data_IF_698727133405
#
_entry.id   IF_698727133405
#
_cell.length_a   1.000
_cell.length_b   1.000
_cell.length_c   1.000
_cell.angle_alpha   90.00
_cell.angle_beta   90.00
_cell.angle_gamma   90.00
#
_symmetry.space_group_name_H-M   'P 1'
#
loop_
_entity.id
_entity.type
_entity.pdbx_description
1 polymer ?
#
# COMPACT_ATOMS: atom_id res chain seq x y z
N UNK A 1 -5.44 10.86 -25.29
CA UNK A 1 -6.56 10.44 -25.92
C UNK A 1 -7.17 9.53 -24.86
N UNK A 2 -8.36 9.50 -25.09
CA UNK A 2 -9.14 8.74 -24.31
C UNK A 2 -10.28 7.47 -24.93
N UNK A 3 -9.89 6.79 -24.42
CA UNK A 3 -10.96 5.52 -25.02
C UNK A 3 -12.22 5.32 -23.67
N UNK A 4 -13.30 4.94 -24.13
CA UNK A 4 -14.33 4.11 -22.81
C UNK A 4 -14.55 3.17 -23.90
N UNK A 5 -14.43 2.17 -22.58
CA UNK A 5 -14.89 1.10 -22.73
C UNK A 5 -15.81 0.01 -21.71
N UNK A 6 -16.62 -0.71 -22.40
CA UNK A 6 -17.75 -1.16 -21.37
C UNK A 6 -17.19 -2.53 -21.33
N UNK A 7 -17.98 -3.27 -20.77
CA UNK A 7 -18.21 -5.03 -20.14
C UNK A 7 -17.92 -5.50 -21.99
N UNK A 8 -16.99 -6.28 -21.37
CA UNK A 8 -16.96 -7.50 -23.07
C UNK A 8 -16.05 -6.46 -24.05
N UNK A 9 -16.10 -5.29 -24.06
CA UNK A 9 -15.36 -4.62 -24.92
C UNK A 9 -13.80 -4.61 -24.71
N UNK A 10 -12.67 -4.77 -25.71
CA UNK A 10 -11.55 -4.85 -25.80
C UNK A 10 -10.94 -3.67 -26.71
N UNK A 11 -9.62 -3.34 -25.64
CA UNK A 11 -8.54 -1.81 -26.54
C UNK A 11 -7.12 -2.71 -27.05
N UNK A 12 -6.58 -2.80 -27.80
CA UNK A 12 -5.28 -3.32 -28.41
C UNK A 12 -4.54 -1.82 -28.37
N UNK A 13 -3.37 -1.85 -27.63
CA UNK A 13 -2.22 -0.89 -27.81
C UNK A 13 -1.06 -1.50 -28.33
N UNK A 14 0.11 -0.54 -28.62
CA UNK A 14 1.06 -0.50 -29.06
C UNK A 14 1.63 0.50 -30.72
N UNK A 15 2.36 0.26 -30.86
CA UNK A 15 3.07 1.68 -32.14
C UNK A 15 1.90 1.14 -33.36
N UNK A 16 1.19 0.40 -33.34
CA UNK A 16 0.28 -0.06 -34.55
C UNK A 16 0.91 0.29 -35.74
N UNK A 17 -0.18 -0.28 -36.97
CA UNK A 17 0.64 -0.03 -38.19
C UNK A 17 -0.95 -0.10 -39.19
N UNK A 18 -1.26 0.08 -40.67
CA UNK A 18 -2.23 -0.19 -41.08
C UNK A 18 -2.66 -1.85 -41.73
N UNK A 19 -1.62 -2.93 -41.05
CA UNK A 19 -1.77 -4.11 -41.36
C UNK A 19 -1.96 -4.42 -39.90
N UNK A 20 -1.83 -3.99 -38.65
CA UNK A 20 -2.14 -3.68 -37.22
C UNK A 20 -2.80 -2.84 -36.28
N UNK A 21 -4.28 -2.36 -36.69
CA UNK A 21 -4.37 -1.77 -36.44
C UNK A 21 -4.76 -1.86 -34.47
N UNK A 22 -4.42 -0.56 -33.67
CA UNK A 22 -4.67 -0.63 -32.52
C UNK A 22 -5.52 0.64 -31.77
N UNK A 23 -6.13 0.36 -31.05
CA UNK A 23 -7.05 1.43 -30.23
C UNK A 23 -6.17 2.69 -29.63
N UNK A 24 -5.19 1.99 -29.17
CA UNK A 24 -4.59 2.84 -28.17
C UNK A 24 -2.78 3.15 -28.87
N UNK A 25 -2.75 4.30 -29.43
CA UNK A 25 -1.34 4.08 -29.73
C UNK A 25 -0.15 4.80 -28.94
N UNK A 26 0.56 4.27 -29.43
CA UNK A 26 2.18 4.60 -28.49
C UNK A 26 3.40 4.36 -29.10
N UNK A 27 4.10 5.51 -29.60
CA UNK A 27 4.89 6.31 -30.78
C UNK A 27 5.88 5.49 -30.70
N UNK A 28 6.51 4.52 -29.48
CA UNK A 28 7.85 4.50 -29.28
C UNK A 28 8.72 3.25 -29.88
N UNK A 29 9.62 3.26 -30.61
CA UNK A 29 10.29 2.25 -31.23
C UNK A 29 10.30 1.01 -30.97
N UNK A 30 10.71 1.48 -29.37
CA UNK A 30 10.88 -0.06 -28.43
C UNK A 30 9.43 -0.69 -28.24
N UNK A 31 8.48 -0.57 -28.36
CA UNK A 31 6.82 -0.77 -28.32
C UNK A 31 6.91 -1.39 -29.47
N UNK A 32 6.24 -3.03 -29.65
CA UNK A 32 5.50 -4.04 -30.18
C UNK A 32 4.51 -3.43 -31.26
N UNK A 33 4.09 -3.62 -32.26
CA UNK A 33 3.36 -2.80 -33.37
C UNK A 33 1.91 -3.35 -32.55
N UNK A 34 1.77 -4.40 -32.23
CA UNK A 34 0.84 -4.97 -31.23
C UNK A 34 1.66 -5.11 -29.64
N UNK A 35 1.50 -4.39 -28.97
CA UNK A 35 2.42 -4.91 -27.48
C UNK A 35 1.70 -5.30 -26.14
N UNK A 36 -0.20 -4.78 -26.67
CA UNK A 36 -1.17 -6.16 -25.84
C UNK A 36 -2.27 -5.12 -26.00
N UNK A 37 -3.36 -5.84 -24.86
CA UNK A 37 -4.67 -6.06 -25.18
C UNK A 37 -5.53 -5.71 -23.49
N UNK A 38 -6.30 -4.70 -23.65
CA UNK A 38 -7.32 -4.76 -22.72
C UNK A 38 -8.36 -5.15 -22.48
N UNK A 39 -8.76 -5.65 -21.91
CA UNK A 39 -10.25 -6.59 -22.32
C UNK A 39 -11.36 -5.52 -20.28
N UNK A 40 -12.28 -5.62 -20.82
CA UNK A 40 -13.27 -5.12 -19.50
C UNK A 40 -14.22 -6.11 -19.78
N UNK A 41 -14.21 -6.76 -17.57
CA UNK A 41 -15.18 -7.68 -17.80
C UNK A 41 -16.26 -7.14 -16.60
N UNK A 42 -16.89 -7.75 -16.75
CA UNK A 42 -18.30 -7.07 -15.75
C UNK A 42 -17.72 -6.40 -13.96
N UNK A 43 -17.06 -7.12 -13.88
CA UNK A 43 -16.08 -6.40 -11.73
C UNK A 43 -14.84 -6.09 -12.45
N UNK A 44 -13.94 -6.18 -13.29
CA UNK A 44 -12.62 -6.23 -13.08
C UNK A 44 -12.06 -5.48 -14.63
N UNK A 45 -10.67 -5.37 -15.36
CA UNK A 45 -10.39 -5.49 -15.99
C UNK A 45 -8.91 -6.12 -16.37
N UNK A 46 -8.81 -6.95 -17.73
CA UNK A 46 -7.66 -7.66 -17.41
C UNK A 46 -6.34 -6.77 -18.66
N UNK A 47 -5.07 -7.32 -18.48
CA UNK A 47 -3.91 -6.95 -19.11
C UNK A 47 -3.56 -8.54 -19.84
N UNK A 48 -3.43 -8.59 -21.04
CA UNK A 48 -3.14 -9.49 -22.12
C UNK A 48 -1.55 -8.97 -22.71
N UNK A 49 -0.62 -9.41 -22.03
CA UNK A 49 1.15 -8.66 -22.75
C UNK A 49 1.28 -9.88 -23.73
N UNK A 50 1.54 -9.28 -25.36
CA UNK A 50 1.86 -9.55 -26.48
C UNK A 50 3.44 -10.15 -26.61
N UNK A 51 4.43 -8.90 -25.45
CA UNK A 51 5.83 -8.98 -25.55
C UNK A 51 6.33 -10.64 -25.44
N UNK A 52 7.17 -10.82 -26.35
CA UNK A 52 7.93 -11.67 -25.81
C UNK A 52 9.08 -12.03 -25.36
N UNK A 53 9.97 -10.82 -24.82
CA UNK A 53 10.59 -10.20 -24.25
C UNK A 53 11.14 -9.61 -22.77
N UNK A 54 9.52 -8.70 -22.57
CA UNK A 54 9.39 -8.00 -21.80
C UNK A 54 8.34 -7.83 -20.68
N UNK A 55 8.23 -7.62 -19.29
CA UNK A 55 7.20 -7.46 -18.79
C UNK A 55 6.81 -5.90 -18.37
N UNK A 56 5.77 -6.14 -18.63
CA UNK A 56 4.82 -4.83 -18.08
C UNK A 56 4.44 -4.86 -16.79
N UNK A 57 4.62 -3.54 -16.14
CA UNK A 57 3.71 -3.05 -14.76
C UNK A 57 2.27 -2.63 -15.13
N UNK A 58 1.97 -2.77 -14.01
CA UNK A 58 0.61 -1.75 -13.41
C UNK A 58 0.87 -1.55 -12.06
N UNK A 59 0.79 -0.49 -11.94
CA UNK A 59 1.31 0.70 -10.97
C UNK A 59 -0.61 0.62 -10.68
N UNK A 60 -0.60 0.95 -8.83
CA UNK A 60 -1.68 1.55 -8.52
C UNK A 60 -0.95 2.81 -7.82
N UNK A 61 -1.41 4.20 -8.48
CA UNK A 61 -0.83 5.01 -7.98
C UNK A 61 -1.71 5.74 -6.64
N UNK A 62 -2.50 5.04 -6.19
CA UNK A 62 -3.18 5.40 -4.88
C UNK A 62 -2.95 4.29 -3.97
N UNK A 63 -1.65 3.34 -4.32
CA UNK A 63 -1.60 1.88 -3.28
C UNK A 63 -0.12 2.38 -3.24
N UNK A 64 0.01 2.77 -1.77
CA UNK A 64 1.94 3.23 -1.11
C UNK A 64 2.73 2.32 -2.48
N UNK A 65 2.90 2.53 -3.60
CA UNK A 65 3.78 1.70 -4.31
C UNK A 65 3.41 0.48 -4.63
N UNK A 66 2.50 0.16 -5.03
CA UNK A 66 1.85 -1.41 -5.18
C UNK A 66 1.96 -1.34 -6.74
N UNK A 67 2.17 -2.63 -7.12
CA UNK A 67 2.71 -2.66 -8.46
C UNK A 67 2.21 -4.44 -8.88
N UNK A 68 1.65 -4.50 -10.07
CA UNK A 68 1.13 -6.38 -10.61
C UNK A 68 2.81 -6.50 -12.07
N UNK A 69 3.29 -7.44 -11.95
CA UNK A 69 4.24 -7.75 -12.87
C UNK A 69 3.46 -8.39 -13.98
N UNK A 70 2.97 -8.06 -14.68
CA UNK A 70 2.48 -8.89 -15.98
C UNK A 70 3.82 -9.53 -16.54
N UNK A 71 4.00 -10.79 -16.96
CA UNK A 71 5.09 -11.73 -17.74
C UNK A 71 5.16 -11.82 -18.96
N UNK A 72 5.72 -11.24 -19.98
CA UNK A 72 5.97 -11.65 -21.11
C UNK A 72 4.72 -12.86 -21.48
N UNK A 73 3.97 -12.97 -22.70
CA UNK A 73 3.06 -13.44 -23.35
C UNK A 73 1.73 -14.34 -22.14
N UNK A 74 1.72 -13.38 -21.27
CA UNK A 74 1.15 -13.54 -20.29
C UNK A 74 -0.73 -12.69 -20.75
N UNK A 75 -1.69 -14.08 -21.17
CA UNK A 75 -3.00 -13.56 -21.21
C UNK A 75 -3.94 -12.99 -20.41
N UNK A 76 -5.02 -11.84 -20.70
CA UNK A 76 -5.92 -12.19 -19.58
C UNK A 76 -5.43 -11.90 -18.09
N UNK A 77 -4.24 -11.00 -17.61
CA UNK A 77 -4.20 -11.12 -16.04
C UNK A 77 -5.40 -9.78 -15.51
N UNK A 78 -5.78 -10.23 -14.20
CA UNK A 78 -6.63 -9.51 -13.57
C UNK A 78 -6.34 -8.46 -12.98
N UNK A 79 -6.74 -7.48 -13.21
CA UNK A 79 -6.03 -6.45 -12.54
C UNK A 79 -7.32 -6.03 -11.81
N UNK A 80 -6.19 -5.34 -10.44
CA UNK A 80 -7.73 -5.49 -9.40
C UNK A 80 -7.53 -3.99 -8.90
N UNK A 81 -7.39 -2.93 -9.40
CA UNK A 81 -7.35 -1.59 -9.30
C UNK A 81 -7.80 -0.59 -10.03
N UNK A 82 -8.93 -0.30 -9.71
CA UNK A 82 -9.98 1.06 -9.87
C UNK A 82 -8.79 1.84 -10.74
N UNK A 83 -8.33 2.59 -10.16
CA UNK A 83 -7.13 3.44 -10.96
C UNK A 83 -5.77 3.14 -11.37
N UNK A 84 -5.15 2.41 -12.37
CA UNK A 84 -4.29 1.73 -12.41
C UNK A 84 -3.01 3.01 -13.57
N UNK A 85 -1.99 2.80 -13.57
CA UNK A 85 -1.00 2.66 -14.59
C UNK A 85 -0.17 2.09 -15.03
N UNK A 86 -0.58 1.34 -16.67
CA UNK A 86 0.42 0.30 -17.45
C UNK A 86 1.85 0.79 -17.89
N UNK A 87 2.57 0.48 -17.71
CA UNK A 87 3.78 0.96 -17.97
C UNK A 87 4.64 0.21 -18.78
N UNK A 88 5.63 0.68 -19.53
CA UNK A 88 5.71 -0.27 -20.48
C UNK A 88 7.49 -0.12 -20.68
N UNK A 89 8.11 -0.70 -21.17
CA UNK A 89 10.14 -0.81 -21.07
C UNK A 89 10.13 0.46 -22.92
N UNK A 90 10.80 1.21 -22.35
CA UNK A 90 11.18 2.55 -23.29
C UNK A 90 12.31 2.18 -23.65
N UNK A 91 12.82 2.84 -24.65
CA UNK A 91 14.58 3.29 -25.02
C UNK A 91 14.79 4.22 -24.48
N UNK A 92 14.27 5.70 -24.19
CA UNK A 92 13.96 6.48 -23.31
C UNK A 92 14.13 6.82 -22.09
N UNK A 93 14.67 7.67 -21.61
CA UNK A 93 15.49 8.10 -20.07
C UNK A 93 13.56 7.65 -19.38
N UNK A 94 12.01 8.08 -20.16
CA UNK A 94 11.12 7.91 -19.38
C UNK A 94 10.10 6.44 -20.41
N UNK A 95 9.71 5.83 -19.31
CA UNK A 95 8.72 4.82 -19.84
C UNK A 95 7.77 5.26 -20.34
N UNK A 96 7.06 4.26 -21.52
CA UNK A 96 5.99 4.87 -21.81
C UNK A 96 4.96 4.23 -21.03
N UNK A 97 3.96 5.15 -20.71
CA UNK A 97 2.92 4.79 -19.94
C UNK A 97 1.09 5.48 -20.62
N UNK A 98 0.08 4.52 -19.79
CA UNK A 98 -1.00 4.99 -19.55
C UNK A 98 -1.68 5.02 -18.72
N UNK A 99 -3.12 5.25 -18.48
CA UNK A 99 -4.33 5.44 -17.68
C UNK A 99 -5.06 4.26 -17.49
N UNK A 100 -5.72 3.87 -16.58
CA UNK A 100 -6.53 3.06 -16.51
C UNK A 100 -7.08 3.33 -15.60
N UNK A 101 -8.87 4.16 -15.93
CA UNK A 101 -10.14 3.92 -14.72
C UNK A 101 -10.82 2.69 -15.14
N UNK A 102 -11.49 2.16 -14.18
CA UNK A 102 -12.03 0.93 -13.81
C UNK A 102 -12.92 1.45 -13.04
N UNK A 103 -14.42 0.96 -12.92
CA UNK A 103 -15.40 1.05 -11.66
C UNK A 103 -15.40 0.50 -10.75
N UNK A 104 -16.04 1.44 -9.55
CA UNK A 104 -15.82 1.51 -8.14
C UNK A 104 -15.64 -0.40 -7.43
N UNK A 105 -15.18 -1.07 -7.03
CA UNK A 105 -14.85 -2.19 -6.40
C UNK A 105 -16.45 -2.35 -5.26
N UNK A 106 -17.35 -3.05 -5.68
CA UNK A 106 -18.43 -3.13 -4.85
C UNK A 106 -18.12 -4.13 -3.88
N UNK A 107 -18.21 -3.33 -2.36
CA UNK A 107 -18.43 -4.08 -1.02
C UNK A 107 -19.44 -4.85 -0.41
N UNK A 108 -19.51 -5.38 -0.03
CA UNK A 108 -20.90 -6.34 0.88
C UNK A 108 -20.77 -5.54 1.90
N UNK A 109 -22.19 -4.95 1.92
CA UNK A 109 -22.93 -4.47 3.49
C UNK A 109 -22.51 -5.20 4.38
N UNK A 110 -22.24 -4.64 5.21
CA UNK A 110 -21.66 -5.50 6.48
C UNK A 110 -23.27 -6.18 7.29
N UNK A 111 -24.03 -4.97 7.23
CA UNK A 111 -25.54 -5.39 7.81
C UNK A 111 -26.92 -6.07 7.25
N UNK A 112 -26.16 -6.31 5.49
CA UNK A 112 -27.02 -6.96 5.00
C UNK A 112 -26.98 -8.54 4.70
N UNK A 113 -25.90 -9.04 5.54
CA UNK A 113 -25.11 -10.69 5.87
C UNK A 113 -26.35 -11.26 7.47
N UNK A 114 -27.52 -11.13 7.06
CA UNK A 114 -28.53 -11.44 8.01
C UNK A 114 -28.85 -13.25 7.91
N UNK A 115 -27.72 -13.65 8.48
CA UNK A 115 -27.95 -15.37 8.69
C UNK A 115 -28.17 -15.98 9.54
N UNK A 116 -28.39 -17.09 10.17
CA UNK A 116 -28.81 -17.60 11.33
C UNK A 116 -27.66 -17.75 11.96
N UNK A 117 -27.29 -16.69 12.86
CA UNK A 117 -25.58 -17.35 13.58
C UNK A 117 -25.34 -18.69 14.66
N UNK A 118 -24.11 -19.20 13.60
CA UNK A 118 -24.14 -20.26 14.99
C UNK A 118 -23.01 -19.36 16.18
N UNK A 119 -22.08 -20.08 16.68
CA UNK A 119 -20.93 -19.43 17.26
C UNK A 119 -20.41 -18.26 17.14
N UNK A 120 -20.61 -17.69 17.47
CA UNK A 120 -20.30 -15.85 17.69
C UNK A 120 -18.64 -15.93 17.18
N UNK A 121 -18.51 -15.50 16.04
CA UNK A 121 -17.15 -14.88 15.64
C UNK A 121 -16.40 -14.29 15.98
N UNK A 122 -15.27 -14.47 17.10
CA UNK A 122 -14.20 -13.89 17.78
C UNK A 122 -13.56 -13.23 16.84
N UNK A 123 -13.04 -11.86 16.99
CA UNK A 123 -12.01 -10.78 16.14
C UNK A 123 -10.94 -11.67 16.36
N UNK A 124 -9.74 -11.33 15.24
CA UNK A 124 -8.70 -12.24 15.14
C UNK A 124 -7.92 -11.12 16.17
N UNK A 125 -8.13 -9.93 16.14
CA UNK A 125 -7.01 -8.79 16.89
C UNK A 125 -8.32 -7.72 17.28
N UNK A 126 -8.45 -7.83 18.41
CA UNK A 126 -9.38 -6.43 19.34
C UNK A 126 -8.40 -5.57 19.74
N UNK A 127 -8.22 -4.56 19.08
CA UNK A 127 -7.62 -2.99 19.03
C UNK A 127 -8.58 -2.36 19.04
N UNK A 128 -8.40 -1.15 20.15
CA UNK A 128 -8.76 -0.36 20.35
C UNK A 128 -8.69 0.72 20.10
N UNK A 129 -8.71 1.78 19.60
CA UNK A 129 -8.07 3.04 18.27
C UNK A 129 -8.12 4.08 19.32
N UNK A 130 -8.80 4.15 20.45
CA UNK A 130 -8.58 4.92 21.45
C UNK A 130 -7.83 4.69 22.31
N UNK A 131 -7.45 3.73 22.96
CA UNK A 131 -6.50 3.32 23.95
C UNK A 131 -4.63 3.75 23.38
N UNK A 132 -4.12 4.45 24.23
CA UNK A 132 -2.55 4.79 24.43
C UNK A 132 -1.47 3.56 23.73
N UNK A 133 -2.00 2.58 24.21
CA UNK A 133 -1.00 1.31 23.19
C UNK A 133 -1.35 1.27 21.84
N UNK A 134 -2.38 1.64 20.69
CA UNK A 134 -2.66 1.86 19.55
C UNK A 134 -1.77 2.98 19.22
N UNK A 135 -2.20 4.27 19.86
CA UNK A 135 -1.34 5.34 19.50
C UNK A 135 0.17 5.10 19.49
N UNK A 136 0.82 4.23 20.41
CA UNK A 136 2.24 3.94 20.10
C UNK A 136 2.47 2.74 19.13
N UNK A 137 1.17 2.32 18.66
CA UNK A 137 1.16 1.06 17.26
C UNK A 137 1.10 2.15 16.44
N UNK A 138 0.89 2.79 16.13
CA UNK A 138 0.29 3.96 15.58
C UNK A 138 1.98 4.69 14.97
N UNK A 139 2.67 5.20 16.12
CA UNK A 139 3.58 5.78 16.36
C UNK A 139 4.86 4.89 15.70
N UNK A 140 5.03 3.77 16.42
CA UNK A 140 5.60 2.49 15.35
C UNK A 140 5.40 2.05 14.11
N UNK A 141 3.74 2.45 13.29
CA UNK A 141 3.89 2.46 11.87
C UNK A 141 4.12 3.46 11.27
N UNK A 142 4.20 4.81 11.39
CA UNK A 142 4.78 5.86 10.88
C UNK A 142 5.28 6.30 9.96
N UNK A 143 6.55 5.94 10.04
CA UNK A 143 7.56 5.39 9.04
C UNK A 143 7.08 5.23 7.83
N UNK A 144 6.89 3.59 7.95
CA UNK A 144 6.15 2.78 6.87
C UNK A 144 4.86 3.62 6.17
N UNK A 145 3.64 3.94 6.48
CA UNK A 145 2.38 4.50 6.06
C UNK A 145 3.43 5.98 5.41
N UNK A 146 4.00 6.58 5.81
CA UNK A 146 4.26 8.07 5.03
C UNK A 146 5.61 7.55 4.02
N UNK A 147 5.47 6.30 3.30
CA UNK A 147 6.51 5.38 2.31
C UNK A 147 7.58 5.67 2.36
N UNK A 148 8.74 5.98 3.89
CA UNK A 148 9.54 5.51 4.56
C UNK A 148 10.42 4.16 4.76
N UNK A 149 9.85 3.73 3.71
CA UNK A 149 10.20 1.94 4.14
C UNK A 149 11.71 1.71 4.36
N UNK A 150 12.62 2.46 3.87
CA UNK A 150 14.10 2.04 4.21
C UNK A 150 14.44 2.72 5.76
N UNK A 151 13.76 3.39 6.63
CA UNK A 151 13.85 3.55 7.72
C UNK A 151 13.59 2.36 8.94
N UNK A 152 14.46 2.13 9.86
CA UNK A 152 14.87 1.45 10.66
C UNK A 152 13.51 1.56 11.52
N UNK A 153 13.33 0.56 12.41
CA UNK A 153 11.94 0.58 12.84
C UNK A 153 11.76 1.56 14.30
N UNK A 154 11.04 2.46 14.66
CA UNK A 154 11.38 3.71 15.22
C UNK A 154 11.51 3.02 16.86
N UNK A 155 13.13 4.01 17.69
CA UNK A 155 13.28 3.28 18.97
C UNK A 155 12.18 3.13 20.42
N UNK A 156 11.74 3.26 21.04
CA UNK A 156 11.23 2.99 22.38
C UNK A 156 11.57 4.92 22.44
N UNK A 157 12.56 5.13 22.91
CA UNK A 157 12.75 7.07 23.35
C UNK A 157 12.29 7.39 22.24
N UNK A 158 12.37 7.05 20.73
CA UNK A 158 11.78 7.76 19.57
C UNK A 158 10.55 8.55 19.96
N UNK A 159 9.96 7.02 19.94
CA UNK A 159 8.44 7.34 20.25
C UNK A 159 7.78 7.64 21.02
N UNK A 160 8.55 7.82 22.62
CA UNK A 160 8.07 8.82 23.37
C UNK A 160 8.12 10.22 22.99
N UNK A 161 9.46 10.29 22.76
CA UNK A 161 9.40 12.08 21.95
C UNK A 161 8.38 12.39 20.79
N UNK A 162 8.28 11.62 19.96
CA UNK A 162 6.96 11.72 19.36
C UNK A 162 5.77 11.94 19.37
N UNK A 163 5.66 11.20 20.73
CA UNK A 163 4.11 11.30 21.17
C UNK A 163 3.87 12.47 22.81
N UNK A 164 5.35 13.04 22.68
CA UNK A 164 5.08 14.19 23.70
C UNK A 164 4.01 15.21 23.45
N UNK A 165 4.36 15.87 21.87
CA UNK A 165 3.12 16.80 21.47
C UNK A 165 2.24 16.15 21.08
N UNK A 166 1.75 15.24 21.91
CA UNK A 166 0.22 14.94 21.60
C UNK A 166 -0.47 15.54 23.42
N UNK A 167 -1.96 16.05 23.44
CA UNK A 167 -2.02 17.09 24.30
C UNK A 167 -2.43 16.23 25.18
N UNK A 168 -3.16 14.70 24.56
CA UNK A 168 -3.18 13.48 26.18
C UNK A 168 -2.10 12.92 26.83
N UNK A 169 -1.05 13.24 25.79
CA UNK A 169 0.05 12.19 26.61
C UNK A 169 1.56 12.22 26.58
N UNK A 170 1.54 13.72 26.55
CA UNK A 170 2.72 14.38 26.90
C UNK A 170 3.80 13.94 28.21
N UNK A 171 3.07 13.28 28.59
CA UNK A 171 3.66 12.41 29.84
C UNK A 171 4.07 11.07 29.89
N UNK A 172 4.33 10.79 28.35
CA UNK A 172 4.21 9.71 28.21
C UNK A 172 6.33 9.13 28.04
N UNK A 173 6.33 8.46 29.09
CA UNK A 173 7.71 7.59 29.31
C UNK A 173 8.19 6.75 28.54
N UNK A 174 9.42 6.63 28.39
CA UNK A 174 9.88 5.16 27.46
C UNK A 174 9.80 4.02 27.97
N UNK A 175 9.79 4.41 29.65
CA UNK A 175 9.28 2.85 30.14
C UNK A 175 7.56 2.48 29.92
N UNK A 176 6.88 3.38 29.38
CA UNK A 176 5.42 3.33 29.50
C UNK A 176 5.26 2.92 27.75
N UNK A 177 6.16 3.28 27.23
CA UNK A 177 5.91 3.03 25.72
C UNK A 177 6.57 1.54 25.92
N UNK A 178 7.76 1.11 26.32
CA UNK A 178 8.41 -0.28 26.33
C UNK A 178 6.93 -1.27 26.79
N UNK A 179 6.05 -0.65 27.99
CA UNK A 179 5.16 -1.64 28.09
C UNK A 179 3.87 -1.48 27.45
N UNK A 180 3.74 -0.93 26.54
CA UNK A 180 2.67 -0.85 25.28
C UNK A 180 3.07 -1.61 24.24
N UNK A 181 4.51 -2.07 24.12
CA UNK A 181 4.93 -2.56 23.45
C UNK A 181 4.77 -4.03 23.79
N UNK A 182 5.47 -4.32 24.92
CA UNK A 182 5.03 -5.73 25.08
C UNK A 182 3.52 -6.02 25.32
N UNK A 183 2.68 -5.22 25.50
CA UNK A 183 1.56 -5.69 25.88
C UNK A 183 0.95 -5.24 24.40
N UNK A 184 0.92 -4.74 23.57
CA UNK A 184 0.88 -5.48 21.99
C UNK A 184 1.37 -6.69 21.35
N UNK A 185 2.24 -6.93 21.78
CA UNK A 185 2.81 -8.38 21.40
C UNK A 185 2.13 -9.53 21.78
N UNK A 186 2.16 -9.43 23.43
CA UNK A 186 1.71 -10.22 24.30
C UNK A 186 0.45 -10.83 24.24
N UNK A 187 -0.59 -9.47 24.34
CA UNK A 187 -1.94 -9.67 24.63
C UNK A 187 -2.90 -9.55 22.89
N UNK A 188 -2.24 -8.32 22.70
CA UNK A 188 -3.14 -8.42 21.31
C UNK A 188 -2.96 -8.68 20.29
N UNK A 189 -1.75 -9.22 19.78
CA UNK A 189 -1.18 -9.36 18.24
C UNK A 189 -0.84 -10.86 18.48
N UNK A 190 -0.32 -11.55 19.83
CA UNK A 190 -0.05 -12.64 20.28
C UNK A 190 1.16 -13.44 19.29
N UNK A 191 2.16 -12.15 19.03
CA UNK A 191 3.68 -12.44 18.14
C UNK A 191 4.25 -13.80 19.35
N UNK A 192 4.43 -14.94 19.02
CA UNK A 192 5.55 -15.77 20.13
C UNK A 192 7.24 -15.11 19.58
N UNK A 193 7.91 -14.83 20.55
CA UNK A 193 9.18 -14.74 20.56
C UNK A 193 9.54 -15.99 20.72
N UNK A 194 10.83 -16.15 19.56
CA UNK A 194 12.16 -17.61 20.29
C UNK A 194 12.40 -17.42 21.36
N UNK A 195 12.60 -18.29 22.54
CA UNK A 195 12.99 -18.36 23.78
C UNK A 195 14.06 -18.19 24.00
N UNK A 196 14.75 -18.12 25.45
CA UNK A 196 14.76 -17.62 26.45
C UNK A 196 16.71 -17.45 26.28
N UNK A 197 17.25 -18.24 25.13
CA UNK A 197 18.80 -18.70 25.36
C UNK A 197 19.62 -18.69 24.20
N UNK A 198 19.66 -17.12 24.36
CA UNK A 198 20.96 -16.77 23.49
C UNK A 198 21.56 -14.95 23.59
N UNK A 199 22.40 -14.49 23.51
CA UNK A 199 22.87 -13.00 24.37
C UNK A 199 22.14 -12.08 23.02
N UNK A 200 21.50 -10.94 23.35
CA UNK A 200 21.58 -10.09 22.45
C UNK A 200 20.27 -9.19 22.49
N UNK A 201 19.79 -8.35 24.05
CA UNK A 201 18.48 -8.16 24.51
C UNK A 201 18.25 -6.76 23.25
N UNK A 202 19.40 -6.41 22.74
CA UNK A 202 18.59 -5.45 21.70
C UNK A 202 18.56 -5.11 20.13
N UNK A 203 19.23 -6.56 19.75
CA UNK A 203 18.28 -6.92 18.48
C UNK A 203 17.47 -7.30 18.56
N UNK A 204 17.18 -8.62 19.73
CA UNK A 204 15.49 -8.86 19.93
C UNK A 204 14.54 -7.92 20.29
N UNK A 205 14.83 -6.87 20.46
CA UNK A 205 13.75 -5.48 21.25
C UNK A 205 13.34 -4.61 19.41
N UNK A 206 14.70 -5.08 18.59
CA UNK A 206 14.23 -4.38 17.37
C UNK A 206 13.51 -5.57 16.40
N UNK A 207 14.04 -6.95 16.64
CA UNK A 207 13.11 -7.69 15.95
C UNK A 207 11.75 -7.96 16.23
N UNK A 208 11.25 -7.85 17.85
CA UNK A 208 10.05 -7.77 18.78
C UNK A 208 8.68 -6.59 17.68
N UNK A 209 10.01 -5.57 17.32
CA UNK A 209 9.03 -4.07 17.38
C UNK A 209 8.78 -4.93 15.27
N UNK A 210 9.70 -4.81 14.37
CA UNK A 210 9.60 -5.38 13.42
C UNK A 210 8.58 -6.20 12.87
N UNK A 211 8.30 -7.31 13.63
CA UNK A 211 7.45 -7.92 13.83
C UNK A 211 6.30 -7.56 13.90
N UNK A 212 6.05 -6.77 15.10
CA UNK A 212 4.44 -6.14 15.33
C UNK A 212 4.48 -5.31 14.05
N UNK A 213 4.78 -4.68 13.52
CA UNK A 213 4.67 -3.47 12.43
C UNK A 213 4.60 -4.19 11.11
N UNK A 214 5.49 -5.14 11.24
CA UNK A 214 5.33 -5.93 9.92
C UNK A 214 3.70 -6.81 10.23
N UNK A 215 3.44 -7.22 11.39
CA UNK A 215 2.28 -7.93 11.37
C UNK A 215 0.58 -6.68 11.09
N UNK A 216 1.20 -5.68 11.90
CA UNK A 216 0.39 -4.53 12.05
C UNK A 216 -0.11 -4.41 10.35
N UNK A 217 0.51 -3.71 9.28
CA UNK A 217 0.59 -3.36 8.05
C UNK A 217 0.00 -4.43 7.10
N UNK A 218 0.28 -5.81 7.32
CA UNK A 218 0.44 -6.87 6.51
C UNK A 218 -1.13 -7.02 6.49
N UNK A 219 -2.05 -7.04 7.73
CA UNK A 219 -3.57 -7.07 7.85
C UNK A 219 -4.08 -5.61 7.98
N UNK A 220 -3.46 -4.74 7.48
CA UNK A 220 -4.08 -3.32 8.06
C UNK A 220 -4.87 -2.81 9.07
N UNK A 221 -4.52 -3.51 10.10
CA UNK A 221 -4.31 -3.28 11.64
C UNK A 221 -4.15 -1.22 11.76
N UNK A 222 -3.31 -1.01 11.42
CA UNK A 222 -3.01 0.08 11.45
C UNK A 222 -3.17 0.70 10.02
N UNK A 223 -3.57 2.23 9.21
CA UNK A 223 -3.76 2.90 8.38
C UNK A 223 -3.39 3.79 8.28
N UNK A 224 -3.40 4.45 7.09
CA UNK A 224 -2.73 5.84 6.81
C UNK A 224 -3.48 7.28 7.28
N UNK A 225 -5.11 7.02 8.07
CA UNK A 225 -6.49 7.61 8.04
C UNK A 225 -5.99 7.69 9.60
N UNK A 226 -5.09 6.58 9.92
CA UNK A 226 -4.96 7.02 11.88
C UNK A 226 -3.98 7.52 12.08
N UNK A 227 -3.15 8.16 11.28
CA UNK A 227 -1.79 8.53 11.29
C UNK A 227 -2.57 10.27 11.94
N UNK A 228 -3.93 10.29 11.63
CA UNK A 228 -4.55 11.62 12.27
C UNK A 228 -4.50 11.76 13.40
N UNK A 229 -4.25 10.69 14.53
CA UNK A 229 -4.01 10.03 15.99
C UNK A 229 -2.99 10.46 15.94
N UNK A 230 -1.77 11.01 15.48
CA UNK A 230 -0.44 11.36 15.89
C UNK A 230 -0.78 13.00 15.73
N UNK A 231 0.41 13.78 16.93
CA UNK A 231 0.09 15.23 16.63
C UNK A 231 1.28 15.07 14.71
N UNK A 232 0.81 16.51 14.34
CA UNK A 232 1.58 16.91 13.18
C UNK A 232 2.72 17.04 13.34
N UNK A 233 3.68 16.96 12.50
CA UNK A 233 4.66 16.59 11.92
C UNK A 233 5.34 18.00 12.03
N UNK A 234 5.96 18.75 13.12
CA UNK A 234 6.36 19.99 13.18
C UNK A 234 7.21 19.78 11.86
N UNK A 235 7.01 20.38 10.56
CA UNK A 235 7.79 20.57 9.72
C UNK A 235 9.17 21.58 10.12
N UNK A 236 10.04 21.64 9.39
CA UNK A 236 11.16 22.54 9.33
C UNK A 236 10.65 23.49 8.32
N UNK A 237 10.38 24.97 9.07
CA UNK A 237 9.91 26.28 8.17
C UNK A 237 9.74 26.78 7.32
N UNK A 238 8.39 27.26 6.94
CA UNK A 238 8.06 27.37 5.52
C UNK A 238 8.99 27.84 4.58
N UNK A 239 9.41 27.21 3.40
CA UNK A 239 9.14 27.97 2.02
C UNK A 239 8.57 28.73 1.80
N UNK A 240 8.04 29.73 2.20
CA UNK A 240 7.15 30.86 1.70
C UNK A 240 7.59 32.58 2.19
N UNK A 241 8.22 33.26 1.88
CA UNK A 241 8.05 34.90 1.34
C UNK A 241 9.18 35.55 0.68
N UNK A 242 9.76 35.63 -0.72
CA UNK A 242 9.32 36.82 -1.32
C UNK A 242 9.50 36.95 -2.76
N UNK A 243 8.32 36.77 -3.15
CA UNK A 243 7.91 37.17 -4.65
C UNK A 243 7.28 38.94 -4.35
N UNK A 244 8.24 39.77 -3.69
CA UNK A 244 7.71 41.71 -4.52
C UNK A 244 8.93 41.94 -4.86
N UNK A 245 9.19 42.37 -5.36
CA UNK A 245 9.53 43.40 -6.34
C UNK A 245 10.21 42.84 -7.54
#
# INVERSE_FOLDING_TARGET
MTLRLGPGEVARFGRGSPAVPVELRLADAAVSRLAGEIRVTDDHWQLTNHSTSHSYLVENPEGAGEYLRVPPRRVGAPVPFEFARVVLPARGETPVSFQVFAPDHVYLDPEAVGGSWGSRTVTAYSLDETATYFLVLVALCEPRLRDQSRVAVPTTPSIAERLRAHPAHAALTARAVSSHIDYLAEEKLRIEVPGAHDPGKGERRNGKREEIVGLALRFGLVREEHLALLPPVTGAGGRERQTAR
#
